data_IF_665840176946
#
_entry.id   IF_665840176946
#
_cell.length_a   1.000
_cell.length_b   1.000
_cell.length_c   1.000
_cell.angle_alpha   90.00
_cell.angle_beta   90.00
_cell.angle_gamma   90.00
#
_symmetry.space_group_name_H-M   'P 1'
#
loop_
_entity.id
_entity.type
_entity.pdbx_description
1 polymer ?
#
# COMPACT_ATOMS: atom_id res chain seq x y z
N UNK A 1 -13.15 -0.88 18.82
CA UNK A 1 -13.65 -0.24 17.44
C UNK A 1 -12.98 0.81 16.44
N UNK A 2 -13.06 1.16 15.69
CA UNK A 2 -12.41 2.71 14.94
C UNK A 2 -13.34 3.63 15.37
N UNK A 3 -12.67 4.75 16.03
CA UNK A 3 -13.36 5.92 16.15
C UNK A 3 -14.43 6.67 14.82
N UNK A 4 -15.49 7.16 15.40
CA UNK A 4 -16.36 7.36 14.24
C UNK A 4 -15.81 8.28 13.43
N UNK A 5 -15.32 9.38 13.89
CA UNK A 5 -14.28 10.03 13.14
C UNK A 5 -13.65 10.26 12.35
N UNK A 6 -12.57 8.85 12.98
CA UNK A 6 -11.97 8.20 11.73
C UNK A 6 -12.75 7.39 10.21
N UNK A 7 -13.80 6.60 10.71
CA UNK A 7 -14.71 5.95 9.65
C UNK A 7 -15.63 6.90 8.47
N UNK A 8 -15.55 8.15 9.07
CA UNK A 8 -16.42 9.28 8.59
C UNK A 8 -15.32 9.79 7.31
N UNK A 9 -13.82 9.93 7.91
CA UNK A 9 -12.78 10.26 7.36
C UNK A 9 -12.28 9.80 5.98
N UNK A 10 -12.38 8.26 6.66
CA UNK A 10 -11.83 7.11 5.50
C UNK A 10 -12.92 6.94 4.20
N UNK A 11 -14.51 7.55 4.55
CA UNK A 11 -14.97 7.08 3.78
C UNK A 11 -15.49 8.48 3.11
N UNK A 12 -14.96 9.69 3.36
CA UNK A 12 -15.30 10.35 2.53
C UNK A 12 -13.87 11.30 1.89
N UNK A 13 -13.29 9.97 1.11
CA UNK A 13 -11.92 10.17 0.42
C UNK A 13 -12.44 11.27 -0.79
N UNK A 14 -11.70 12.14 -1.43
CA UNK A 14 -12.04 12.70 -2.55
C UNK A 14 -11.88 11.28 -3.73
N UNK A 15 -12.71 12.06 -4.85
CA UNK A 15 -12.36 10.96 -6.52
C UNK A 15 -11.14 10.76 -6.61
N UNK A 16 -10.88 9.53 -7.10
CA UNK A 16 -9.14 8.95 -7.32
C UNK A 16 -8.84 8.45 -6.32
N UNK A 17 -9.25 8.45 -5.14
CA UNK A 17 -8.52 7.91 -4.02
C UNK A 17 -9.08 6.40 -3.55
N UNK A 18 -8.80 5.62 -2.65
CA UNK A 18 -9.05 4.40 -2.53
C UNK A 18 -10.25 5.14 -0.84
N UNK A 19 -11.24 4.65 -0.61
CA UNK A 19 -12.06 4.72 0.42
C UNK A 19 -12.52 3.23 0.81
N UNK A 20 -12.41 3.47 2.35
CA UNK A 20 -12.89 2.03 3.70
C UNK A 20 -14.01 1.39 2.60
N UNK A 21 -13.42 0.72 2.38
CA UNK A 21 -14.33 -0.61 1.86
C UNK A 21 -15.30 -1.15 3.27
N UNK A 22 -14.17 -1.67 3.78
CA UNK A 22 -14.69 -2.35 5.15
C UNK A 22 -13.53 -3.04 6.10
N UNK A 23 -13.81 -2.79 7.61
CA UNK A 23 -12.59 -3.35 8.48
C UNK A 23 -13.47 -4.34 9.59
N UNK A 24 -12.40 -5.12 9.88
CA UNK A 24 -12.56 -6.15 11.06
C UNK A 24 -11.93 -5.84 12.33
N UNK A 25 -12.18 -5.75 13.38
CA UNK A 25 -11.32 -5.45 14.82
C UNK A 25 -11.23 -7.02 15.44
N UNK A 26 -10.17 -7.24 15.04
CA UNK A 26 -9.52 -8.53 15.90
C UNK A 26 -7.87 -8.75 16.46
N UNK A 27 -7.80 -9.25 17.26
CA UNK A 27 -6.57 -9.51 17.85
C UNK A 27 -5.59 -10.00 16.72
N UNK A 28 -4.27 -10.18 17.37
CA UNK A 28 -2.97 -10.87 16.40
C UNK A 28 -3.18 -11.92 15.82
N UNK A 29 -4.05 -13.17 16.93
CA UNK A 29 -3.80 -14.08 17.37
C UNK A 29 -5.11 -14.87 15.51
N UNK A 30 -6.15 -14.07 15.97
CA UNK A 30 -7.16 -13.99 15.26
C UNK A 30 -7.04 -13.45 13.70
N UNK A 31 -6.28 -12.41 13.53
CA UNK A 31 -5.79 -11.53 11.77
C UNK A 31 -4.98 -12.72 11.44
N UNK A 32 -4.22 -13.63 12.13
CA UNK A 32 -3.20 -14.53 11.70
C UNK A 32 -3.52 -15.85 11.24
N UNK A 33 -4.58 -16.62 11.85
CA UNK A 33 -5.00 -17.66 11.76
C UNK A 33 -6.23 -17.61 10.82
N UNK A 34 -6.67 -16.35 10.47
CA UNK A 34 -8.25 -15.71 9.28
C UNK A 34 -6.97 -15.96 8.19
N UNK A 35 -5.97 -15.80 8.15
CA UNK A 35 -5.53 -15.16 6.56
C UNK A 35 -4.25 -16.34 6.39
N UNK A 36 -4.18 -17.45 7.11
CA UNK A 36 -2.75 -18.51 7.09
C UNK A 36 -3.03 -19.15 5.30
N UNK A 37 -4.10 -19.58 4.83
CA UNK A 37 -4.31 -20.01 3.73
C UNK A 37 -4.23 -19.18 2.42
N UNK A 38 -4.39 -17.76 2.69
CA UNK A 38 -4.01 -16.79 1.76
C UNK A 38 -3.30 -15.45 1.81
N UNK A 39 -2.27 -15.03 2.46
CA UNK A 39 -1.72 -14.09 3.72
C UNK A 39 -1.69 -13.22 2.82
N UNK A 40 -1.67 -11.49 3.29
CA UNK A 40 -1.35 -10.71 2.77
C UNK A 40 -0.21 -10.27 1.79
N UNK A 41 0.58 -9.91 0.90
CA UNK A 41 1.57 -9.74 0.54
C UNK A 41 2.64 -8.83 0.95
N UNK A 42 1.75 -7.63 1.97
CA UNK A 42 2.40 -6.27 2.64
C UNK A 42 1.19 -6.22 3.62
N UNK A 43 1.83 -6.03 4.90
CA UNK A 43 1.16 -5.57 6.24
C UNK A 43 1.90 -4.15 6.50
N UNK A 44 0.75 -3.28 6.61
CA UNK A 44 1.77 -1.92 7.28
C UNK A 44 1.02 -2.19 8.41
N UNK A 45 1.93 -1.85 9.81
CA UNK A 45 1.91 -2.26 10.66
C UNK A 45 1.60 -0.73 11.85
N UNK A 46 0.69 -0.54 12.62
CA UNK A 46 0.17 0.53 13.14
C UNK A 46 0.68 0.25 14.59
N UNK A 47 1.63 1.15 15.31
CA UNK A 47 1.42 0.29 17.00
C UNK A 47 2.20 -0.83 17.41
N UNK A 48 2.11 -1.54 16.39
CA UNK A 48 2.14 -3.49 16.51
C UNK A 48 4.03 -3.82 16.27
N UNK A 49 4.42 -4.21 16.72
CA UNK A 49 5.53 -5.20 16.85
C UNK A 49 5.84 -6.12 15.54
N UNK A 50 6.70 -5.39 14.75
CA UNK A 50 6.73 -6.16 13.31
C UNK A 50 7.68 -7.34 13.72
N UNK A 51 8.73 -7.90 14.49
CA UNK A 51 9.43 -9.03 15.31
C UNK A 51 8.58 -9.87 15.72
N UNK A 52 7.69 -9.76 16.77
CA UNK A 52 6.66 -10.56 16.75
C UNK A 52 5.02 -11.23 15.69
N UNK A 53 5.35 -10.31 14.75
CA UNK A 53 4.44 -10.40 13.41
C UNK A 53 4.91 -11.56 12.45
N UNK A 54 5.99 -11.18 12.38
CA UNK A 54 7.09 -12.12 11.94
C UNK A 54 7.35 -13.24 12.15
N UNK A 55 7.33 -13.57 13.34
CA UNK A 55 7.06 -14.95 14.22
C UNK A 55 5.63 -15.52 14.25
N UNK A 56 5.29 -14.53 13.87
CA UNK A 56 3.61 -15.06 14.09
C UNK A 56 3.23 -15.49 12.27
N UNK A 57 3.82 -15.44 11.57
CA UNK A 57 3.93 -15.24 10.01
C UNK A 57 5.10 -16.88 9.36
N UNK A 58 5.99 -17.77 10.66
CA UNK A 58 7.22 -17.88 10.57
C UNK A 58 8.02 -17.79 9.69
N UNK A 59 8.12 -16.63 9.75
CA UNK A 59 9.43 -15.46 8.79
C UNK A 59 8.68 -15.52 7.45
N UNK A 60 7.74 -16.18 6.68
CA UNK A 60 7.36 -15.82 5.52
C UNK A 60 7.55 -15.05 4.66
N UNK A 61 8.39 -15.06 3.15
CA UNK A 61 9.53 -14.03 2.92
C UNK A 61 8.39 -13.97 1.87
N UNK A 62 7.64 -14.16 1.29
CA UNK A 62 5.93 -13.61 0.80
C UNK A 62 5.23 -12.29 1.47
N UNK A 63 5.85 -12.14 2.56
CA UNK A 63 4.83 -11.01 3.26
C UNK A 63 5.94 -9.58 3.76
N UNK A 64 5.58 -8.67 3.33
CA UNK A 64 6.56 -7.60 3.44
C UNK A 64 5.65 -6.89 4.35
N UNK A 65 6.50 -6.73 5.65
CA UNK A 65 6.24 -6.08 6.59
C UNK A 65 6.93 -4.89 7.01
N UNK A 66 5.67 -3.72 6.94
CA UNK A 66 6.12 -1.77 7.39
C UNK A 66 6.02 -1.85 8.58
N UNK A 67 6.89 -1.90 9.00
CA UNK A 67 6.53 -1.42 10.69
C UNK A 67 7.57 -0.48 11.52
N UNK A 68 7.77 0.50 10.59
CA UNK A 68 8.57 1.51 10.51
C UNK A 68 7.47 2.35 11.28
N UNK A 69 7.77 3.30 12.50
CA UNK A 69 7.20 4.02 12.86
C UNK A 69 6.09 4.95 11.93
N UNK A 70 5.00 5.54 11.99
CA UNK A 70 3.81 6.38 11.01
C UNK A 70 4.76 8.15 11.01
N UNK A 71 4.59 8.13 9.88
CA UNK A 71 5.35 9.45 9.42
C UNK A 71 4.01 10.42 8.91
N UNK A 72 3.84 11.90 8.92
CA UNK A 72 3.56 12.91 8.28
C UNK A 72 3.62 13.32 7.17
N UNK A 73 4.94 12.59 6.73
CA UNK A 73 5.56 12.73 5.26
C UNK A 73 5.06 11.42 4.39
N UNK A 74 3.51 12.37 3.80
CA UNK A 74 2.76 11.40 2.83
C UNK A 74 3.64 10.74 2.20
N UNK A 75 4.35 11.53 1.07
CA UNK A 75 5.42 10.87 0.30
C UNK A 75 6.25 9.42 0.73
N UNK A 76 6.80 9.69 1.84
CA UNK A 76 7.14 8.15 2.16
C UNK A 76 5.72 7.25 2.65
N UNK A 77 4.95 7.69 3.42
CA UNK A 77 3.81 6.60 3.97
C UNK A 77 3.14 5.92 3.01
N UNK A 78 3.02 7.17 1.63
CA UNK A 78 2.43 6.05 0.76
C UNK A 78 3.23 4.95 -0.31
N UNK A 79 4.21 5.25 0.49
CA UNK A 79 4.82 3.92 -0.58
C UNK A 79 4.50 2.46 -0.52
N UNK A 80 4.12 1.72 0.64
CA UNK A 80 3.58 0.53 0.63
C UNK A 80 2.64 0.53 0.06
N UNK A 81 1.33 1.38 -0.03
CA UNK A 81 0.04 1.45 -0.61
C UNK A 81 0.25 1.43 -2.42
N UNK A 82 1.13 1.75 -2.73
CA UNK A 82 1.30 1.61 -4.66
C UNK A 82 2.56 0.44 -5.02
N UNK A 83 2.10 0.41 -6.13
CA UNK A 83 2.75 -0.54 -7.33
C UNK A 83 3.39 0.30 -8.22
N UNK A 84 4.56 0.56 -7.89
CA UNK A 84 5.95 1.20 -9.35
C UNK A 84 5.84 0.69 -10.07
N UNK A 85 5.83 1.42 -11.16
CA UNK A 85 5.15 1.13 -12.64
C UNK A 85 7.15 1.93 -13.48
N UNK A 86 7.13 1.41 -14.51
CA UNK A 86 7.76 1.50 -15.19
C UNK A 86 7.17 1.41 -17.20
N UNK A 87 7.25 2.83 -17.68
CA UNK A 87 6.52 2.87 -18.75
C UNK A 87 7.28 3.08 -20.33
N UNK A 88 8.12 2.16 -20.57
CA UNK A 88 8.65 2.84 -21.86
C UNK A 88 8.35 2.81 -23.31
N UNK A 89 8.62 3.72 -24.23
CA UNK A 89 7.92 3.91 -25.08
C UNK A 89 9.02 4.65 -26.40
N UNK A 90 8.62 4.12 -27.40
CA UNK A 90 9.65 4.44 -28.36
C UNK A 90 9.04 5.59 -29.37
N UNK A 91 9.74 6.82 -28.91
CA UNK A 91 9.29 8.28 -29.19
C UNK A 91 9.74 8.19 -30.58
N UNK A 92 9.95 7.53 -32.00
CA UNK A 92 10.05 7.63 -32.97
C UNK A 92 9.68 6.75 -34.36
N UNK A 93 9.32 6.80 -35.64
CA UNK A 93 9.60 6.12 -35.97
C UNK A 93 10.83 6.33 -37.45
N UNK A 94 11.31 5.01 -37.46
CA UNK A 94 12.33 5.03 -38.37
C UNK A 94 13.50 6.08 -38.35
N UNK A 95 13.92 6.73 -36.84
CA UNK A 95 14.67 7.76 -36.43
C UNK A 95 13.94 9.12 -36.68
N UNK A 96 12.84 9.27 -36.97
CA UNK A 96 12.09 10.67 -36.95
C UNK A 96 11.04 10.54 -35.95
N UNK A 97 11.68 11.87 -34.90
CA UNK A 97 10.86 12.11 -33.52
C UNK A 97 9.10 12.01 -33.53
N UNK A 98 8.82 11.71 -33.54
CA UNK A 98 6.98 11.73 -33.06
C UNK A 98 7.07 13.09 -32.07
N UNK A 99 6.48 14.27 -32.75
CA UNK A 99 6.15 15.64 -31.84
C UNK A 99 5.40 15.67 -31.15
N UNK A 100 4.50 14.63 -30.66
CA UNK A 100 3.62 14.41 -29.31
C UNK A 100 4.55 14.30 -28.23
N UNK A 101 6.26 13.60 -28.63
CA UNK A 101 6.49 13.16 -27.21
C UNK A 101 7.64 14.97 -27.22
N UNK A 102 8.03 15.67 -28.31
CA UNK A 102 9.09 16.55 -28.30
C UNK A 102 8.27 17.76 -27.23
N UNK A 103 6.91 18.03 -26.83
CA UNK A 103 6.30 18.43 -26.21
C UNK A 103 6.33 17.94 -24.80
N UNK A 104 5.89 17.44 -24.46
CA UNK A 104 5.77 16.56 -22.97
C UNK A 104 6.38 17.60 -22.10
N UNK A 105 5.63 18.03 -21.39
CA UNK A 105 5.91 18.51 -20.01
C UNK A 105 6.44 17.51 -18.84
N UNK A 106 7.73 17.58 -18.76
CA UNK A 106 8.16 16.26 -17.53
C UNK A 106 7.95 17.55 -15.96
#
# INVERSE_FOLDING_TARGET
>A
PLPDDVLEALRGVPDGFGSLASYKVEIDREFVARVEGDPPQRIRLIAARADAMAVAFDGNPEIALYGNEVTESGRVEILPFVKEQSVSVTAHRFGAPDPRFANLSI
#
